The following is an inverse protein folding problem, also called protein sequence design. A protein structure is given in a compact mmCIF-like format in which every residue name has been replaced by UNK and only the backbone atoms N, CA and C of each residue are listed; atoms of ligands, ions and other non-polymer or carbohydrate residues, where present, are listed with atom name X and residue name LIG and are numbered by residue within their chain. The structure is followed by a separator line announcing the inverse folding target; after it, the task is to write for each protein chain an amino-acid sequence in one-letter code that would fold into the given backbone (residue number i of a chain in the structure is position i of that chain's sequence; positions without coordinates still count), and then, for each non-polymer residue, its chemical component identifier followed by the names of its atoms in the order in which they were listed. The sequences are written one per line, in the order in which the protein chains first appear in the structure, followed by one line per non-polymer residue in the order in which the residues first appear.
data_IF_316499733618
#
_entry.id   IF_316499733618
#
_cell.length_a   1.000
_cell.length_b   1.000
_cell.length_c   1.000
_cell.angle_alpha   90.00
_cell.angle_beta   90.00
_cell.angle_gamma   90.00
#
_symmetry.space_group_name_H-M   'P 1'
#
loop_
_entity.id
_entity.type
_entity.pdbx_description
1 polymer ?
#
# COMPACT_ATOMS: atom_id res chain seq x y z
N UNK A 1 10.77 -5.81 15.27
CA UNK A 1 9.71 -6.65 15.06
C UNK A 1 9.04 -7.86 16.25
N UNK A 2 7.79 -8.24 16.18
CA UNK A 2 7.21 -9.20 16.74
C UNK A 2 7.85 -10.79 16.28
N UNK A 3 8.50 -11.77 17.40
CA UNK A 3 9.08 -12.84 16.47
C UNK A 3 7.78 -13.87 16.39
N UNK A 4 7.82 -13.97 14.66
CA UNK A 4 6.85 -15.18 14.53
C UNK A 4 7.27 -16.58 15.51
N UNK A 5 8.07 -16.98 16.05
CA UNK A 5 8.48 -17.83 16.32
C UNK A 5 8.30 -17.80 18.24
N UNK A 6 8.33 -16.87 18.72
CA UNK A 6 8.31 -16.59 20.07
C UNK A 6 5.93 -16.61 20.26
N UNK A 7 5.88 -17.59 20.61
CA UNK A 7 4.56 -18.16 21.08
C UNK A 7 4.32 -17.08 22.35
N UNK A 8 5.10 -16.37 23.48
CA UNK A 8 4.43 -15.60 23.91
C UNK A 8 5.07 -14.22 23.96
N UNK A 9 5.44 -13.79 22.48
CA UNK A 9 5.04 -12.72 21.85
C UNK A 9 3.60 -12.24 21.98
N UNK A 10 2.95 -11.53 23.22
CA UNK A 10 2.12 -10.97 22.52
C UNK A 10 1.48 -9.41 22.10
N UNK A 11 2.58 -9.59 20.96
CA UNK A 11 2.39 -8.27 20.07
C UNK A 11 1.72 -8.96 19.18
N UNK A 12 0.61 -7.84 18.13
CA UNK A 12 -0.28 -8.24 17.73
C UNK A 12 0.92 -8.20 15.96
N UNK A 13 0.27 -9.00 15.05
CA UNK A 13 0.88 -9.54 14.14
C UNK A 13 -0.13 -8.84 13.02
N UNK A 14 0.69 -7.87 12.05
CA UNK A 14 -0.37 -7.23 10.86
C UNK A 14 -0.32 -8.35 10.25
N UNK A 15 -2.08 -8.70 9.37
CA UNK A 15 -1.47 -9.69 8.28
C UNK A 15 -2.94 -8.92 7.20
N UNK A 16 -2.47 -8.14 5.66
CA UNK A 16 -3.19 -7.95 5.08
C UNK A 16 -4.39 -8.31 4.29
N UNK A 17 -3.87 -9.83 4.06
CA UNK A 17 -5.64 -10.12 3.79
C UNK A 17 -6.30 -10.54 4.66
N UNK A 18 -5.75 -11.08 6.09
CA UNK A 18 -6.78 -11.19 6.90
C UNK A 18 -7.64 -9.84 7.37
N UNK A 19 -6.90 -8.65 7.00
CA UNK A 19 -7.54 -7.05 6.95
C UNK A 19 -8.26 -7.02 6.13
N UNK A 20 -8.11 -7.14 4.71
CA UNK A 20 -9.22 -6.96 3.79
C UNK A 20 -10.00 -7.71 3.63
N UNK A 21 -10.15 -9.18 4.45
CA UNK A 21 -11.26 -10.16 4.38
C UNK A 21 -11.94 -9.31 5.65
N UNK A 22 -11.61 -8.98 6.43
CA UNK A 22 -12.75 -7.98 7.54
C UNK A 22 -13.06 -6.76 7.40
N UNK A 23 -12.14 -6.50 6.13
CA UNK A 23 -13.00 -4.75 6.10
C UNK A 23 -12.68 -4.12 7.04
N UNK A 24 -11.33 -4.14 7.56
CA UNK A 24 -10.76 -3.48 8.70
C UNK A 24 -10.55 -2.38 8.04
N UNK A 25 -9.78 -0.95 8.89
CA UNK A 25 -9.42 -0.33 8.85
C UNK A 25 -8.05 0.04 9.57
N UNK A 26 -6.86 0.47 9.09
CA UNK A 26 -5.71 0.17 9.69
C UNK A 26 -5.07 1.45 9.57
N UNK A 27 -5.06 2.04 10.55
CA UNK A 27 -4.39 3.57 10.80
C UNK A 27 -2.43 3.36 11.56
N UNK A 28 -1.66 3.97 10.51
CA UNK A 28 0.13 3.91 10.66
C UNK A 28 0.44 5.22 10.63
N UNK A 29 1.13 5.45 11.96
CA UNK A 29 1.68 6.89 12.29
C UNK A 29 3.24 6.52 12.25
N UNK A 30 3.79 7.33 10.91
CA UNK A 30 5.20 7.09 11.31
C UNK A 30 6.38 7.99 11.81
N UNK A 31 5.63 9.08 12.28
CA UNK A 31 6.21 10.07 12.79
C UNK A 31 7.54 10.55 11.95
N UNK A 32 7.11 11.09 10.73
CA UNK A 32 8.13 11.24 9.57
C UNK A 32 9.06 12.85 10.07
N UNK A 33 8.13 13.47 10.77
CA UNK A 33 9.12 14.81 11.36
C UNK A 33 9.91 14.33 12.43
N UNK A 34 9.83 13.28 12.89
CA UNK A 34 11.25 13.23 14.00
C UNK A 34 12.33 12.73 13.27
N UNK A 35 12.24 11.26 12.57
CA UNK A 35 12.71 10.59 11.77
C UNK A 35 12.52 10.05 10.24
N UNK A 36 12.58 10.98 9.47
CA UNK A 36 12.14 10.66 8.00
C UNK A 36 12.69 9.32 7.31
N UNK A 37 14.25 9.10 7.45
CA UNK A 37 14.50 8.06 6.93
C UNK A 37 13.70 6.80 7.56
N UNK A 38 13.43 6.27 8.60
CA UNK A 38 13.01 5.39 9.66
C UNK A 38 11.51 5.43 8.99
N UNK A 39 10.72 6.48 9.03
CA UNK A 39 9.38 6.85 8.31
C UNK A 39 9.56 6.14 6.96
N UNK A 40 10.32 6.69 6.25
CA UNK A 40 10.76 6.47 4.64
C UNK A 40 10.86 4.83 4.72
N UNK A 41 11.24 4.38 5.11
CA UNK A 41 11.82 2.83 5.43
C UNK A 41 10.35 1.96 5.31
N UNK A 42 10.09 1.77 6.65
CA UNK A 42 8.87 1.41 7.21
C UNK A 42 7.54 1.40 6.48
N UNK A 43 7.28 2.86 5.94
CA UNK A 43 6.32 3.38 4.87
C UNK A 43 6.50 2.39 3.15
N UNK A 44 8.10 2.85 2.98
CA UNK A 44 8.35 2.05 1.69
C UNK A 44 7.96 -0.02 2.09
N UNK A 45 8.32 -0.50 3.08
CA UNK A 45 8.00 -1.74 3.39
C UNK A 45 6.60 -2.18 3.85
N UNK A 46 5.94 -1.46 3.65
CA UNK A 46 4.63 -1.26 4.28
C UNK A 46 3.41 -1.40 2.61
N UNK A 47 4.82 -0.73 1.66
CA UNK A 47 3.79 -0.69 0.46
C UNK A 47 4.39 -1.76 -0.39
N UNK A 48 5.75 -2.54 -0.11
CA UNK A 48 6.15 -3.42 -0.65
C UNK A 48 5.22 -4.70 -0.57
N UNK A 49 4.75 -4.53 0.99
CA UNK A 49 4.00 -5.92 1.38
C UNK A 49 2.14 -5.66 0.54
N UNK A 50 1.88 -4.46 0.52
CA UNK A 50 0.36 -4.38 0.00
C UNK A 50 0.57 -4.50 -1.69
N UNK A 51 1.70 -4.26 -2.27
CA UNK A 51 2.05 -4.94 -4.13
C UNK A 51 1.74 -6.10 -4.06
N UNK A 52 2.50 -6.94 -2.95
CA UNK A 52 2.76 -8.32 -2.92
C UNK A 52 1.58 -9.04 -2.55
N UNK A 53 0.28 -8.58 -1.64
CA UNK A 53 -1.25 -8.71 -1.40
C UNK A 53 -1.56 -8.56 -2.54
N UNK A 54 -1.57 -7.35 -3.17
CA UNK A 54 -2.30 -6.90 -4.72
C UNK A 54 -1.87 -7.91 -5.31
N UNK A 55 -0.35 -8.22 -5.42
CA UNK A 55 -0.41 -9.29 -7.09
C UNK A 55 -0.85 -10.65 -6.68
N UNK A 56 -0.87 -11.16 -5.11
CA UNK A 56 -1.79 -12.35 -4.64
C UNK A 56 -3.48 -12.00 -5.18
N UNK A 57 -4.05 -11.18 -4.69
CA UNK A 57 -5.30 -11.15 -5.04
C UNK A 57 -5.43 -11.41 -6.31
N UNK A 58 -5.17 -10.38 -7.25
CA UNK A 58 -4.78 -10.31 -8.68
C UNK A 58 -4.70 -11.88 -9.11
N UNK A 59 -4.26 -12.68 -9.20
CA UNK A 59 -3.36 -13.98 -9.69
C UNK A 59 -4.34 -15.13 -9.31
N UNK A 60 -5.29 -15.20 -7.64
CA UNK A 60 -6.13 -16.04 -6.88
C UNK A 60 -7.42 -15.69 -6.47
N UNK A 61 -7.60 -14.18 -6.57
CA UNK A 61 -8.84 -13.97 -5.73
C UNK A 61 -8.52 -13.55 -4.36
N UNK A 62 -9.38 -13.19 -3.88
CA UNK A 62 -9.17 -12.72 -2.45
C UNK A 62 -9.98 -13.62 -1.21
N UNK A 63 -10.53 -14.87 -1.41
CA UNK A 63 -11.14 -15.86 -0.76
C UNK A 63 -10.31 -17.38 -0.40
N UNK A 64 -9.51 -17.30 -1.66
CA UNK A 64 -8.47 -18.31 -0.99
C UNK A 64 -8.83 -19.41 -1.86
N UNK A 65 -8.50 -20.92 -1.29
CA UNK A 65 -8.82 -22.53 -2.17
C UNK A 65 -10.43 -22.59 -1.80
N UNK A 66 -11.08 -21.69 -1.17
CA UNK A 66 -12.82 -22.23 -1.16
C UNK A 66 -13.65 -22.41 -2.50
N UNK A 67 -13.60 -23.83 -2.36
CA UNK A 67 -14.59 -24.59 -3.31
C UNK A 67 -15.56 -23.19 -4.23
N UNK A 68 -15.33 -22.91 -5.25
CA UNK A 68 -16.41 -21.66 -6.05
C UNK A 68 -17.60 -21.84 -5.82
N UNK A 69 -18.17 -20.81 -4.72
CA UNK A 69 -20.04 -21.06 -4.30
C UNK A 69 -19.74 -19.78 -5.68
N UNK A 70 -19.96 -20.19 -7.00
CA UNK A 70 -20.86 -19.49 -8.00
C UNK A 70 -20.53 -18.15 -7.96
N UNK A 71 -20.14 -16.69 -7.53
CA UNK A 71 -20.39 -15.66 -7.21
C UNK A 71 -18.62 -14.73 -7.78
N UNK A 72 -19.06 -14.50 -9.24
CA UNK A 72 -17.90 -13.69 -9.69
C UNK A 72 -17.76 -12.70 -8.41
N UNK A 73 -16.97 -13.12 -7.59
CA UNK A 73 -16.27 -11.94 -6.47
C UNK A 73 -16.19 -10.59 -6.56
N UNK A 74 -16.79 -9.90 -6.39
CA UNK A 74 -16.68 -8.42 -6.51
C UNK A 74 -15.20 -8.28 -5.78
N UNK A 75 -14.59 -7.89 -6.69
CA UNK A 75 -12.72 -7.18 -6.53
C UNK A 75 -12.83 -6.09 -5.07
N UNK A 76 -12.01 -6.99 -4.23
CA UNK A 76 -11.72 -6.15 -2.79
C UNK A 76 -11.98 -4.54 -3.03
N UNK A 77 -12.74 -3.51 -2.46
CA UNK A 77 -12.22 -1.99 -2.20
C UNK A 77 -11.10 -2.05 -1.21
N UNK A 78 -10.00 -1.70 -1.62
CA UNK A 78 -8.79 -0.99 -0.91
C UNK A 78 -8.48 0.05 -0.76
N UNK A 79 -9.45 1.10 -0.34
CA UNK A 79 -8.99 2.77 -0.40
C UNK A 79 -7.77 2.67 0.93
N UNK A 80 -6.36 3.31 -0.41
CA UNK A 80 -5.23 3.48 0.75
C UNK A 80 -5.08 5.25 0.73
N UNK A 81 -5.10 5.93 1.77
CA UNK A 81 -4.97 7.25 2.02
C UNK A 81 -3.69 7.57 2.46
N UNK A 82 -3.22 8.15 1.53
CA UNK A 82 -1.50 8.53 2.00
C UNK A 82 -1.67 10.05 2.23
N UNK A 83 -1.19 10.55 3.46
CA UNK A 83 -0.56 11.89 4.21
C UNK A 83 0.71 12.53 3.45
N UNK A 84 1.56 13.52 3.23
CA UNK A 84 2.08 14.04 3.00
C UNK A 84 2.90 12.70 2.10
N UNK A 85 2.24 12.81 0.98
CA UNK A 85 3.08 12.03 -0.10
C UNK A 85 3.98 11.82 -1.09
N UNK A 86 4.63 13.04 -0.63
CA UNK A 86 6.00 13.41 -1.30
C UNK A 86 7.15 12.36 -0.46
N UNK A 87 7.13 12.38 1.20
CA UNK A 87 7.60 11.73 1.73
C UNK A 87 8.31 10.16 2.04
N UNK A 88 6.39 9.34 1.36
CA UNK A 88 6.40 8.42 0.97
C UNK A 88 6.76 7.15 -0.10
N UNK A 89 6.94 8.55 -0.64
CA UNK A 89 7.35 7.82 -2.52
C UNK A 89 8.71 7.20 -2.75
N UNK A 90 8.86 6.20 -2.23
CA UNK A 90 9.49 5.20 -2.19
C UNK A 90 9.79 4.50 -3.73
N UNK A 91 10.67 3.25 -4.06
CA UNK A 91 10.46 3.13 -5.49
C UNK A 91 9.14 1.81 -5.48
N UNK A 92 8.23 0.99 -4.28
CA UNK A 92 7.86 0.35 -3.98
C UNK A 92 6.32 1.08 -4.70
N UNK A 93 6.07 2.14 -4.23
CA UNK A 93 4.92 3.22 -4.73
C UNK A 93 4.35 3.28 -6.00
N UNK A 94 5.36 3.34 -6.86
CA UNK A 94 5.20 3.69 -7.88
C UNK A 94 4.29 2.02 -8.91
N UNK A 95 5.33 0.68 -8.07
CA UNK A 95 4.36 -0.41 -8.95
C UNK A 95 3.03 -0.53 -8.41
N UNK A 96 3.07 0.39 -7.10
CA UNK A 96 1.63 -0.11 -6.32
C UNK A 96 0.49 0.76 -7.07
N UNK A 97 0.63 2.09 -7.34
CA UNK A 97 -0.17 2.77 -8.32
C UNK A 97 -0.47 2.54 -9.70
N UNK A 98 0.53 1.43 -10.14
CA UNK A 98 0.49 1.09 -11.48
C UNK A 98 0.32 -0.08 -11.45
N UNK A 99 0.36 -1.48 -10.43
CA UNK A 99 -0.60 -2.59 -10.31
C UNK A 99 -1.54 -2.77 -9.48
N UNK A 100 -1.59 -2.13 -8.78
CA UNK A 100 -2.84 -2.27 -7.05
C UNK A 100 -4.42 -2.12 -7.79
N UNK A 101 -4.65 -0.97 -8.77
CA UNK A 101 -5.63 -1.00 -9.41
C UNK A 101 -5.99 -2.40 -10.01
N UNK A 102 -5.79 -3.57 -9.93
CA UNK A 102 -5.74 -4.83 -10.72
C UNK A 102 -6.70 -5.28 -9.34
N UNK A 103 -5.92 -5.46 -8.42
CA UNK A 103 -6.86 -5.79 -6.91
C UNK A 103 -7.57 -4.93 -6.64
N UNK A 104 -7.99 -4.13 -7.07
CA UNK A 104 -9.09 -3.41 -6.21
C UNK A 104 -8.47 -2.03 -5.27
N UNK A 105 -6.85 -1.82 -5.34
CA UNK A 105 -6.41 -0.73 -4.07
C UNK A 105 -6.58 0.67 -5.13
N UNK A 106 -7.53 1.60 -4.58
CA UNK A 106 -7.33 2.97 -4.96
C UNK A 106 -6.87 3.82 -3.66
N UNK A 107 -5.85 4.32 -4.74
CA UNK A 107 -4.90 5.53 -3.50
C UNK A 107 -4.88 6.66 -3.68
N UNK A 108 -5.53 7.49 -2.82
CA UNK A 108 -5.98 8.69 -2.45
C UNK A 108 -4.64 9.30 -1.80
N UNK A 109 -3.24 10.50 -2.67
CA UNK A 109 -2.77 10.76 -2.11
C UNK A 109 -2.45 12.19 -2.24
N UNK A 110 -2.05 13.14 -0.32
CA UNK A 110 -2.17 14.22 -0.47
C UNK A 110 -0.85 14.97 -0.13
N UNK A 111 -0.47 15.99 -0.56
CA UNK A 111 0.38 16.43 -1.04
C UNK A 111 0.14 18.05 -0.84
N UNK A 112 1.02 18.80 -0.80
CA UNK A 112 1.23 20.50 -0.43
C UNK A 112 1.37 21.15 -2.18
N UNK A 113 2.39 20.24 -2.86
CA UNK A 113 2.39 21.04 -4.11
C UNK A 113 2.72 19.90 -4.82
N UNK A 114 2.52 20.09 -6.29
CA UNK A 114 3.31 19.29 -7.37
C UNK A 114 4.88 19.19 -7.79
N UNK A 115 5.61 20.26 -7.53
CA UNK A 115 7.03 20.06 -7.50
C UNK A 115 7.63 19.46 -5.72
N UNK A 116 7.23 18.96 -5.46
CA UNK A 116 7.42 18.11 -4.04
C UNK A 116 7.77 16.53 -4.41
N UNK A 117 6.56 16.69 -5.36
CA UNK A 117 6.69 15.22 -6.12
C UNK A 117 7.93 14.95 -7.11
N UNK A 118 8.15 16.17 -7.56
CA UNK A 118 9.45 16.54 -8.66
C UNK A 118 10.84 16.48 -8.30
N UNK A 119 11.12 16.86 -7.00
CA UNK A 119 12.14 17.26 -6.29
C UNK A 119 12.24 15.94 -5.56
N UNK A 120 11.59 15.11 -4.92
CA UNK A 120 11.61 13.71 -4.88
C UNK A 120 11.86 12.74 -5.11
N UNK A 121 11.38 12.55 -6.67
CA UNK A 121 11.71 11.34 -7.68
C UNK A 121 13.03 12.28 -8.47
N UNK A 122 13.40 13.28 -8.80
CA UNK A 122 14.35 13.71 -9.00
C UNK A 122 14.66 13.14 -10.77
N UNK A 123 13.28 13.25 -10.79
CA UNK A 123 13.28 12.80 -13.02
C UNK A 123 11.65 13.49 -13.19
N UNK A 124 11.45 14.81 -13.92
CA UNK A 124 10.33 15.42 -14.17
C UNK A 124 9.52 14.04 -14.78
N UNK A 125 10.35 13.44 -16.01
CA UNK A 125 9.81 11.96 -16.95
C UNK A 125 9.07 11.30 -15.78
N UNK A 126 9.65 10.50 -15.22
CA UNK A 126 9.34 9.89 -13.83
C UNK A 126 7.67 10.62 -13.21
N UNK A 127 7.87 11.56 -12.14
CA UNK A 127 7.30 12.64 -11.87
C UNK A 127 5.43 12.40 -12.45
N UNK A 128 5.64 12.79 -13.97
CA UNK A 128 5.03 13.41 -15.01
C UNK A 128 4.26 11.58 -15.10
N UNK A 129 5.01 10.72 -14.80
CA UNK A 129 4.32 9.34 -15.37
C UNK A 129 3.23 8.91 -13.79
N UNK A 130 3.98 9.35 -12.89
CA UNK A 130 3.21 9.15 -10.88
C UNK A 130 2.54 9.73 -10.93
N UNK A 131 1.92 10.99 -11.65
CA UNK A 131 0.46 11.55 -11.75
C UNK A 131 -0.45 11.72 -12.83
N UNK A 132 0.36 10.91 -13.86
CA UNK A 132 -0.76 10.50 -14.87
C UNK A 132 -1.59 9.42 -14.57
N UNK A 133 -0.86 8.78 -13.66
CA UNK A 133 -1.15 6.74 -12.80
C UNK A 133 -2.77 7.49 -12.05
N UNK A 134 -2.44 8.43 -11.44
CA UNK A 134 -3.22 9.08 -10.50
C UNK A 134 -4.92 9.96 -11.04
N UNK A 135 -5.06 9.09 -11.60
CA UNK A 135 -6.35 9.10 -12.81
C UNK A 135 -7.53 9.70 -12.00
N UNK A 136 -8.22 10.62 -12.10
CA UNK A 136 -9.27 11.12 -10.77
C UNK A 136 -10.70 10.44 -10.44
#
# INVERSE_FOLDING_TARGET
SPDYRDMNDSRPLLDWQQVIRRKGVVYIGLDAMSDADVASAVGNSMFADLVSVAGHIYKFGHDGDQPEIGIKEKKPSISLHCDEFNELMGPEFIPMVNKGGGAGIEVTAYTQTWSDIEARIGNAAKAAQVTGNFNT
#
